data_IF_231649071473
#
_entry.id   IF_231649071473
#
_cell.length_a   1.000
_cell.length_b   1.000
_cell.length_c   1.000
_cell.angle_alpha   90.00
_cell.angle_beta   90.00
_cell.angle_gamma   90.00
#
_symmetry.space_group_name_H-M   'P 1'
#
loop_
_entity.id
_entity.type
_entity.pdbx_description
1 polymer ?
#
# COMPACT_ATOMS: atom_id res chain seq x y z
N UNK A 1 -46.64 -13.33 -5.18
CA UNK A 1 -46.08 -13.14 -3.73
C UNK A 1 -44.22 -12.87 -4.23
N UNK A 2 -43.80 -12.11 -3.85
CA UNK A 2 -42.54 -11.59 -4.48
C UNK A 2 -41.69 -12.56 -3.06
N UNK A 3 -40.56 -13.50 -3.53
CA UNK A 3 -39.77 -14.39 -2.98
C UNK A 3 -38.72 -13.05 -2.46
N UNK A 4 -38.72 -12.51 -1.53
CA UNK A 4 -38.22 -11.78 -0.28
C UNK A 4 -36.75 -12.82 0.47
N UNK A 5 -35.99 -12.89 -0.87
CA UNK A 5 -34.22 -13.42 -0.60
C UNK A 5 -33.32 -12.86 -0.17
N UNK A 6 -34.04 -12.70 1.40
CA UNK A 6 -32.86 -11.47 2.60
C UNK A 6 -31.54 -12.31 2.41
N UNK A 7 -30.42 -11.43 1.77
CA UNK A 7 -29.49 -11.78 1.31
C UNK A 7 -28.58 -11.86 3.09
N UNK A 8 -28.05 -12.67 3.19
CA UNK A 8 -27.12 -13.57 4.02
C UNK A 8 -25.88 -13.00 3.65
N UNK A 9 -24.61 -12.40 4.50
CA UNK A 9 -23.45 -11.94 4.22
C UNK A 9 -22.66 -12.16 5.94
N UNK A 10 -21.73 -12.94 5.53
CA UNK A 10 -20.42 -12.48 7.14
C UNK A 10 -19.43 -11.27 7.22
N UNK A 11 -19.43 -10.52 8.23
CA UNK A 11 -18.05 -10.11 8.25
C UNK A 11 -17.47 -10.61 9.78
N UNK A 12 -16.13 -9.88 10.30
CA UNK A 12 -15.41 -10.24 11.41
C UNK A 12 -15.71 -9.05 12.26
N UNK A 13 -15.77 -9.95 13.57
CA UNK A 13 -15.81 -9.11 15.04
C UNK A 13 -13.94 -8.69 15.07
N UNK A 14 -13.74 -7.72 16.31
CA UNK A 14 -12.28 -7.41 16.60
C UNK A 14 -11.72 -8.53 16.94
N UNK A 15 -12.33 -9.33 17.80
CA UNK A 15 -11.17 -10.42 18.06
C UNK A 15 -11.47 -11.98 16.89
N UNK A 16 -12.01 -11.46 15.22
CA UNK A 16 -11.56 -12.56 14.70
C UNK A 16 -12.95 -13.71 14.36
N UNK A 17 -13.59 -13.57 15.50
CA UNK A 17 -14.47 -14.67 14.94
C UNK A 17 -15.67 -14.00 14.07
N UNK A 18 -16.35 -14.74 13.36
CA UNK A 18 -17.63 -14.77 12.19
C UNK A 18 -18.80 -13.85 12.80
N UNK A 19 -19.19 -12.93 11.92
CA UNK A 19 -20.85 -12.48 12.65
C UNK A 19 -21.52 -12.50 11.34
N UNK A 20 -22.92 -12.92 11.35
CA UNK A 20 -23.98 -13.13 10.52
C UNK A 20 -24.58 -11.46 10.20
N UNK A 21 -24.83 -11.52 9.30
CA UNK A 21 -25.22 -10.45 8.52
C UNK A 21 -26.46 -10.35 7.74
N UNK A 22 -27.44 -10.24 8.02
CA UNK A 22 -28.90 -10.74 7.55
C UNK A 22 -29.91 -9.41 8.37
N UNK A 23 -30.79 -9.12 6.70
CA UNK A 23 -31.65 -7.58 6.40
C UNK A 23 -31.19 -6.20 7.45
N UNK A 24 -29.13 -6.19 6.81
CA UNK A 24 -28.82 -4.74 7.70
C UNK A 24 -28.44 -5.26 9.06
N UNK A 25 -29.02 -6.02 9.96
CA UNK A 25 -28.66 -6.23 11.50
C UNK A 25 -27.47 -7.07 11.41
N UNK A 26 -26.64 -6.94 12.35
CA UNK A 26 -25.54 -8.26 12.81
C UNK A 26 -25.45 -8.84 13.87
N UNK A 27 -25.29 -10.35 13.36
CA UNK A 27 -25.62 -11.27 14.85
C UNK A 27 -24.08 -11.94 15.08
N UNK A 28 -23.91 -12.23 16.40
CA UNK A 28 -22.62 -12.89 16.91
C UNK A 28 -23.27 -14.65 17.46
N UNK A 29 -22.07 -15.18 16.76
CA UNK A 29 -22.07 -16.95 17.19
C UNK A 29 -22.49 -16.97 18.73
N UNK A 30 -23.87 -17.78 18.94
CA UNK A 30 -23.69 -18.11 20.29
C UNK A 30 -23.52 -19.40 20.65
N UNK A 31 -23.93 -20.51 20.00
CA UNK A 31 -23.56 -21.89 20.08
C UNK A 31 -23.21 -22.39 18.76
N UNK A 32 -22.75 -23.53 18.32
CA UNK A 32 -22.48 -24.56 17.70
C UNK A 32 -22.97 -25.62 17.87
N UNK A 33 -23.85 -26.24 16.71
CA UNK A 33 -24.32 -28.16 17.04
C UNK A 33 -23.15 -28.64 15.98
N UNK A 34 -23.80 -29.94 15.62
CA UNK A 34 -23.23 -30.57 14.50
C UNK A 34 -24.06 -30.37 13.46
N UNK A 35 -24.72 -30.21 13.40
CA UNK A 35 -26.10 -29.43 12.90
C UNK A 35 -26.15 -28.36 12.27
N UNK A 36 -26.06 -27.53 13.41
CA UNK A 36 -26.53 -26.19 13.28
C UNK A 36 -25.57 -25.28 13.94
N UNK A 37 -25.76 -23.88 13.34
CA UNK A 37 -25.22 -22.56 14.27
C UNK A 37 -26.38 -21.48 14.69
N UNK A 38 -26.32 -21.03 15.97
CA UNK A 38 -27.39 -20.54 16.05
C UNK A 38 -26.32 -19.01 16.54
N UNK A 39 -27.23 -18.08 16.34
CA UNK A 39 -26.46 -16.77 16.08
C UNK A 39 -27.61 -15.37 16.94
N UNK A 40 -27.28 -14.39 17.81
CA UNK A 40 -27.76 -13.60 18.58
C UNK A 40 -27.06 -12.35 18.09
N UNK A 41 -28.46 -11.44 18.17
CA UNK A 41 -28.21 -9.84 17.24
C UNK A 41 -27.50 -9.41 18.86
N UNK A 42 -26.31 -8.27 18.28
CA UNK A 42 -25.16 -7.98 18.85
C UNK A 42 -25.64 -6.54 19.74
N UNK A 43 -26.92 -6.50 19.64
CA UNK A 43 -27.19 -5.06 20.64
C UNK A 43 -27.69 -5.57 21.62
N UNK A 44 -27.46 -4.82 22.67
CA UNK A 44 -27.97 -5.32 24.00
C UNK A 44 -29.41 -5.02 24.41
N UNK A 45 -29.78 -6.33 25.17
CA UNK A 45 -31.66 -6.33 25.16
C UNK A 45 -31.88 -6.53 23.63
N UNK A 46 -31.65 -6.71 23.00
CA UNK A 46 -32.33 -7.82 21.68
C UNK A 46 -32.37 -9.38 21.68
N UNK A 47 -33.66 -9.76 21.78
CA UNK A 47 -33.64 -11.20 21.74
C UNK A 47 -34.23 -11.80 20.68
N UNK A 48 -33.23 -11.54 19.32
CA UNK A 48 -33.22 -11.83 17.83
C UNK A 48 -32.80 -13.12 17.88
N UNK A 49 -33.11 -14.18 17.43
CA UNK A 49 -31.96 -15.54 17.16
C UNK A 49 -32.18 -15.75 15.53
N UNK A 50 -31.15 -15.92 14.95
CA UNK A 50 -30.96 -17.10 13.79
C UNK A 50 -30.69 -18.31 13.82
N UNK A 51 -30.83 -19.16 13.26
CA UNK A 51 -30.78 -20.35 12.63
C UNK A 51 -30.19 -20.58 11.69
N UNK A 52 -28.55 -21.30 11.27
CA UNK A 52 -28.23 -21.75 10.18
C UNK A 52 -28.13 -22.91 10.23
N UNK A 53 -27.75 -24.15 9.53
CA UNK A 53 -27.06 -25.07 8.86
C UNK A 53 -25.54 -24.70 8.74
N UNK A 54 -24.75 -25.90 9.01
CA UNK A 54 -23.41 -26.12 8.94
C UNK A 54 -22.45 -24.84 7.17
N UNK A 55 -23.69 -25.35 6.00
CA UNK A 55 -23.57 -24.60 4.99
C UNK A 55 -23.68 -22.98 4.85
N UNK A 56 -24.47 -22.57 5.91
CA UNK A 56 -24.68 -20.99 6.33
C UNK A 56 -26.38 -21.09 5.47
N UNK A 57 -26.65 -21.85 5.60
CA UNK A 57 -28.18 -21.74 4.89
C UNK A 57 -28.84 -21.22 6.08
N UNK A 58 -29.86 -20.22 5.63
CA UNK A 58 -30.94 -19.70 6.95
C UNK A 58 -31.80 -21.06 7.40
N UNK A 59 -32.23 -21.29 8.38
CA UNK A 59 -33.15 -22.25 8.99
C UNK A 59 -34.60 -21.72 9.26
N UNK A 60 -34.31 -20.88 10.29
CA UNK A 60 -35.13 -20.40 11.20
C UNK A 60 -34.62 -18.54 11.97
N UNK A 61 -35.52 -17.80 11.64
CA UNK A 61 -35.56 -16.37 12.50
C UNK A 61 -36.82 -16.91 13.59
N UNK A 62 -36.02 -15.82 14.49
CA UNK A 62 -36.66 -15.38 15.70
C UNK A 62 -37.10 -14.43 16.53
N UNK A 63 -37.99 -14.09 16.86
CA UNK A 63 -38.09 -12.29 17.45
C UNK A 63 -38.55 -11.78 16.13
N UNK A 64 -38.78 -10.26 16.97
CA UNK A 64 -39.05 -9.08 16.46
C UNK A 64 -37.23 -7.99 17.07
N UNK A 65 -36.73 -6.68 16.01
CA UNK A 65 -35.93 -6.28 16.67
C UNK A 65 -36.82 -5.17 17.24
N UNK A 66 -36.04 -4.73 18.75
CA UNK A 66 -36.70 -3.87 19.30
C UNK A 66 -35.72 -2.34 19.17
N UNK A 67 -34.73 -2.44 17.99
CA UNK A 67 -33.87 -1.57 17.63
C UNK A 67 -33.84 -1.05 16.35
N UNK A 68 -33.51 -0.22 16.20
CA UNK A 68 -32.59 0.32 14.55
C UNK A 68 -31.75 -0.33 13.68
N UNK A 69 -31.39 -0.38 12.19
CA UNK A 69 -30.61 -0.84 11.98
C UNK A 69 -29.29 0.74 11.49
N UNK A 70 -28.27 0.14 12.04
CA UNK A 70 -27.07 1.10 12.33
C UNK A 70 -26.13 0.87 11.04
N UNK A 71 -26.88 1.66 9.68
CA UNK A 71 -26.15 1.35 8.50
C UNK A 71 -24.46 1.55 8.27
N UNK A 72 -23.93 2.85 8.62
CA UNK A 72 -23.00 3.04 9.28
C UNK A 72 -21.73 2.10 9.62
N UNK A 73 -22.32 1.61 10.89
CA UNK A 73 -21.69 0.75 11.64
C UNK A 73 -21.27 -0.57 10.95
N UNK A 74 -22.15 -1.35 10.26
CA UNK A 74 -21.83 -2.15 9.66
C UNK A 74 -21.30 -2.35 7.95
N UNK A 75 -21.68 -0.94 7.39
CA UNK A 75 -20.48 -0.53 6.45
C UNK A 75 -19.05 -0.11 7.06
N UNK A 76 -18.75 0.11 8.08
CA UNK A 76 -17.46 -0.09 8.52
C UNK A 76 -16.83 -0.89 8.77
N UNK A 77 -17.73 -1.64 9.56
CA UNK A 77 -17.15 -3.22 9.44
C UNK A 77 -16.95 -4.03 8.44
N UNK A 78 -17.60 -3.73 7.57
CA UNK A 78 -17.49 -4.27 5.62
C UNK A 78 -16.50 -4.02 5.28
N UNK A 79 -16.47 -2.40 5.54
CA UNK A 79 -14.79 -1.63 4.99
C UNK A 79 -13.47 -2.35 5.87
N UNK A 80 -13.38 -2.75 7.06
CA UNK A 80 -12.32 -3.35 7.64
C UNK A 80 -11.96 -4.78 7.49
N UNK A 81 -13.05 -5.37 7.03
CA UNK A 81 -13.22 -6.95 6.51
C UNK A 81 -12.37 -7.21 5.40
N UNK A 82 -13.09 -6.04 3.98
CA UNK A 82 -12.34 -6.01 2.72
C UNK A 82 -10.50 -5.64 3.23
N UNK A 83 -10.41 -4.54 3.86
CA UNK A 83 -9.00 -4.14 4.29
C UNK A 83 -8.40 -4.99 4.67
N UNK A 84 -8.94 -6.01 5.83
CA UNK A 84 -7.82 -7.14 6.22
C UNK A 84 -7.85 -8.19 5.44
N UNK A 85 -9.07 -8.49 3.97
CA UNK A 85 -8.56 -9.59 3.44
C UNK A 85 -7.36 -9.02 2.42
N UNK A 86 -7.43 -8.04 1.94
CA UNK A 86 -6.58 -7.66 0.81
C UNK A 86 -4.66 -7.21 1.86
N UNK A 87 -5.03 -6.46 2.65
CA UNK A 87 -3.71 -6.78 3.45
C UNK A 87 -3.08 -8.20 3.74
N UNK A 88 -3.90 -9.24 3.81
CA UNK A 88 -3.42 -10.68 3.85
C UNK A 88 -3.01 -10.98 2.83
N UNK A 89 -3.38 -10.87 1.31
CA UNK A 89 -3.37 -11.37 0.32
C UNK A 89 -2.06 -10.49 -0.85
N UNK A 90 -1.62 -9.21 -0.08
CA UNK A 90 -1.48 -8.29 -0.86
C UNK A 90 -0.36 -7.95 0.02
N UNK A 91 0.85 -7.67 -0.53
CA UNK A 91 2.16 -6.39 -0.29
C UNK A 91 2.69 -5.58 -0.15
N UNK A 92 1.50 -4.87 -0.53
CA UNK A 92 1.10 -3.41 -0.59
C UNK A 92 0.94 -2.29 0.83
N UNK A 93 1.98 -1.27 1.10
CA UNK A 93 1.81 -0.60 2.07
C UNK A 93 -0.08 -0.38 2.62
N UNK A 94 0.07 -0.37 3.57
CA UNK A 94 -1.48 -0.48 4.26
C UNK A 94 -2.27 0.83 4.22
N UNK A 95 -1.29 1.55 3.85
CA UNK A 95 -1.88 3.09 3.99
C UNK A 95 -2.25 3.15 1.88
N UNK A 96 -1.61 2.93 1.42
CA UNK A 96 -1.97 3.18 -0.12
C UNK A 96 -3.36 2.00 -0.53
N UNK A 97 -3.14 0.95 0.14
CA UNK A 97 -4.44 -0.12 0.25
C UNK A 97 -5.49 0.72 0.91
N UNK A 98 -5.56 1.26 1.94
CA UNK A 98 -6.56 2.39 2.55
C UNK A 98 -7.62 3.18 1.74
N UNK A 99 -6.03 4.39 0.85
CA UNK A 99 -6.70 5.11 0.19
C UNK A 99 -7.31 4.87 -1.16
N UNK A 100 -6.67 3.40 -1.79
CA UNK A 100 -7.37 3.07 -2.87
C UNK A 100 -8.80 2.27 -2.12
N UNK A 101 -9.21 1.87 -1.08
CA UNK A 101 -10.55 1.23 -0.83
C UNK A 101 -11.50 2.72 -0.08
N UNK A 102 -10.87 3.73 -0.49
CA UNK A 102 -11.60 4.75 0.31
C UNK A 102 -12.19 5.40 -1.15
N UNK A 103 -10.99 5.30 -2.21
CA UNK A 103 -11.40 6.25 -3.75
C UNK A 103 -12.27 5.09 -4.41
N UNK A 104 -12.20 3.74 -4.17
CA UNK A 104 -13.25 2.60 -4.89
C UNK A 104 -14.44 2.75 -4.27
N UNK A 105 -14.69 3.04 -3.05
CA UNK A 105 -16.17 2.64 -2.15
C UNK A 105 -17.18 3.58 -2.42
N UNK A 106 -16.95 4.87 -3.18
CA UNK A 106 -17.64 5.91 -3.50
C UNK A 106 -18.52 6.09 -2.60
N UNK A 107 -18.37 6.12 -1.16
CA UNK A 107 -19.15 6.25 -0.23
C UNK A 107 -20.09 7.59 0.09
N UNK A 108 -21.06 7.46 0.50
CA UNK A 108 -21.61 8.83 1.00
C UNK A 108 -20.69 9.67 1.83
N UNK A 109 -21.08 10.77 2.02
CA UNK A 109 -20.49 11.73 3.05
C UNK A 109 -20.83 11.38 4.47
N UNK A 110 -21.60 11.21 5.14
CA UNK A 110 -22.23 10.08 6.09
C UNK A 110 -21.13 9.06 6.36
N UNK A 111 -21.37 8.52 5.58
CA UNK A 111 -20.24 6.95 6.38
C UNK A 111 -18.82 7.70 5.67
N UNK A 112 -18.46 8.40 5.25
CA UNK A 112 -17.01 8.69 5.03
C UNK A 112 -16.47 9.49 6.77
N UNK A 113 -17.52 10.33 6.95
CA UNK A 113 -17.17 10.54 8.41
C UNK A 113 -16.90 9.63 9.43
N UNK A 114 -18.23 8.26 9.36
CA UNK A 114 -18.28 7.22 10.08
C UNK A 114 -17.01 6.38 9.96
N UNK A 115 -16.36 6.78 8.78
CA UNK A 115 -14.87 5.61 8.42
C UNK A 115 -14.00 6.44 9.61
N UNK A 116 -13.30 5.16 10.60
CA UNK A 116 -12.41 5.40 11.49
C UNK A 116 -11.00 6.19 10.04
N UNK A 117 -9.98 6.93 10.95
CA UNK A 117 -8.87 7.18 10.37
C UNK A 117 -7.48 6.27 9.72
N UNK A 118 -7.12 5.80 8.96
CA UNK A 118 -6.32 4.90 8.73
C UNK A 118 -5.21 4.63 10.08
N UNK A 119 -4.30 5.24 10.52
CA UNK A 119 -3.46 5.15 11.95
C UNK A 119 -4.21 4.26 12.77
N UNK A 120 -5.62 4.28 13.10
CA UNK A 120 -6.47 3.76 14.01
C UNK A 120 -6.67 2.49 13.94
N UNK A 121 -7.26 2.31 12.56
CA UNK A 121 -7.06 0.23 12.07
C UNK A 121 -6.07 0.25 11.79
N UNK A 122 -4.68 0.88 10.98
CA UNK A 122 -3.31 0.32 10.75
C UNK A 122 -2.98 -1.00 11.81
N UNK A 123 -3.32 -0.64 13.47
CA UNK A 123 -2.84 -1.32 14.39
C UNK A 123 -3.30 -3.67 14.15
N UNK A 124 -4.31 -2.98 13.56
CA UNK A 124 -5.12 -4.47 13.71
C UNK A 124 -4.71 -4.95 12.16
N UNK A 125 -4.33 -4.28 11.03
CA UNK A 125 -3.96 -4.36 9.93
C UNK A 125 -2.69 -5.33 9.83
N UNK A 126 -2.08 -4.28 10.47
CA UNK A 126 -0.82 -5.08 11.18
C UNK A 126 -0.46 -5.84 11.82
N UNK A 127 -1.48 -6.48 12.69
CA UNK A 127 -1.41 -7.67 13.25
C UNK A 127 -1.99 -9.00 12.27
N UNK A 128 -3.08 -8.78 11.14
CA UNK A 128 -3.02 -9.58 10.83
C UNK A 128 -2.13 -10.07 9.81
N UNK A 129 -1.79 -8.73 9.31
CA UNK A 129 -0.41 -9.44 8.06
C UNK A 129 0.55 -10.02 9.15
N UNK A 130 1.38 -9.77 9.91
CA UNK A 130 1.89 -10.25 10.97
C UNK A 130 1.64 -12.30 11.31
N UNK A 131 0.50 -12.30 11.12
CA UNK A 131 -0.08 -14.12 11.36
C UNK A 131 0.68 -14.96 10.15
N UNK A 132 1.15 -14.17 8.88
CA UNK A 132 1.09 -14.74 7.90
C UNK A 132 2.91 -14.68 7.74
N UNK A 133 3.27 -14.11 8.90
CA UNK A 133 4.97 -13.98 8.48
C UNK A 133 5.61 -15.19 9.64
N UNK A 134 6.46 -15.48 9.29
CA UNK A 134 7.23 -17.15 9.96
C UNK A 134 7.37 -16.79 10.80
N UNK A 135 7.53 -17.38 12.05
CA UNK A 135 8.03 -17.19 13.50
C UNK A 135 9.39 -16.57 13.41
N UNK A 136 9.97 -15.72 14.36
CA UNK A 136 10.99 -15.20 14.14
C UNK A 136 11.98 -16.65 14.24
N UNK A 137 12.96 -16.99 14.09
CA UNK A 137 13.73 -18.31 14.09
C UNK A 137 14.62 -18.20 15.82
N UNK A 138 15.03 -19.29 16.54
CA UNK A 138 15.46 -19.08 17.71
C UNK A 138 16.85 -19.20 17.76
N UNK A 139 17.29 -19.09 16.44
CA UNK A 139 19.14 -19.08 16.64
C UNK A 139 19.35 -18.67 15.36
N UNK A 140 20.60 -18.70 14.82
CA UNK A 140 20.93 -18.06 13.44
C UNK A 140 21.16 -19.31 12.59
N UNK A 141 20.75 -20.77 12.94
CA UNK A 141 20.68 -21.97 12.46
C UNK A 141 19.33 -22.48 11.85
N UNK A 142 18.82 -21.58 10.79
CA UNK A 142 17.70 -21.65 10.19
C UNK A 142 17.23 -21.71 9.13
N UNK A 143 16.55 -22.92 8.23
CA UNK A 143 16.18 -22.65 6.45
C UNK A 143 15.71 -21.78 6.23
N UNK A 144 15.84 -20.94 5.12
CA UNK A 144 15.38 -20.03 4.16
C UNK A 144 14.60 -20.67 3.35
N UNK A 145 12.95 -20.14 3.61
CA UNK A 145 11.83 -20.93 2.69
C UNK A 145 12.08 -20.28 1.53
N UNK A 146 11.77 -21.45 0.52
CA UNK A 146 11.88 -21.18 -0.92
C UNK A 146 11.52 -19.49 -1.33
N UNK A 147 9.63 -19.81 -1.03
CA UNK A 147 9.27 -18.05 -0.78
C UNK A 147 9.85 -16.85 -0.85
N UNK A 148 10.74 -16.50 -0.20
CA UNK A 148 12.20 -15.63 -0.15
C UNK A 148 13.72 -15.70 -0.63
N UNK A 149 13.53 -16.86 -1.51
CA UNK A 149 14.88 -17.15 -1.94
C UNK A 149 14.63 -16.46 -3.63
N UNK A 150 13.85 -16.23 -4.12
CA UNK A 150 13.16 -16.02 -5.27
C UNK A 150 12.32 -14.38 -5.24
N UNK A 151 12.41 -13.62 -6.50
CA UNK A 151 11.62 -12.46 -6.77
C UNK A 151 9.98 -12.94 -6.80
N UNK A 152 9.65 -12.13 -6.90
CA UNK A 152 7.75 -12.36 -7.48
C UNK A 152 7.93 -12.58 -8.74
N UNK A 153 9.42 -12.07 -9.90
CA UNK A 153 9.18 -12.93 -11.04
C UNK A 153 9.75 -14.40 -11.11
N UNK A 154 10.51 -15.05 -10.26
CA UNK A 154 10.87 -16.01 -10.28
C UNK A 154 12.49 -15.95 -10.23
N UNK A 155 13.23 -15.12 -10.42
CA UNK A 155 14.60 -15.05 -10.50
C UNK A 155 15.18 -14.97 -9.25
N UNK A 156 16.38 -15.71 -9.45
CA UNK A 156 17.39 -15.67 -7.93
C UNK A 156 17.74 -14.42 -7.19
N UNK A 157 17.25 -14.21 -6.15
CA UNK A 157 17.48 -13.37 -4.96
C UNK A 157 18.27 -13.48 -3.58
N UNK A 158 18.53 -14.59 -3.57
CA UNK A 158 19.70 -15.03 -2.23
C UNK A 158 20.73 -15.45 -2.66
N UNK A 159 21.59 -14.69 -3.57
CA UNK A 159 22.78 -15.16 -3.65
C UNK A 159 23.87 -15.77 -2.30
N UNK A 160 23.71 -15.40 -1.36
CA UNK A 160 24.96 -15.57 -0.85
C UNK A 160 23.98 -15.93 0.68
N UNK A 161 24.84 -17.38 0.76
CA UNK A 161 24.24 -17.68 2.25
C UNK A 161 25.06 -18.23 3.09
N UNK A 162 26.13 -17.84 4.05
CA UNK A 162 27.32 -18.58 4.66
C UNK A 162 27.67 -18.40 5.87
N UNK A 163 28.23 -19.63 6.73
CA UNK A 163 28.16 -19.24 8.10
C UNK A 163 29.92 -18.66 7.57
N UNK A 164 30.07 -17.78 8.25
CA UNK A 164 31.24 -16.89 7.93
C UNK A 164 32.13 -17.58 9.67
N UNK A 165 31.34 -17.86 10.82
CA UNK A 165 31.89 -18.64 11.61
C UNK A 165 31.14 -19.47 12.34
N UNK A 166 31.43 -19.68 13.60
CA UNK A 166 29.88 -20.83 14.52
C UNK A 166 28.69 -19.94 15.13
N UNK A 167 29.21 -18.59 14.90
CA UNK A 167 27.75 -18.02 15.76
C UNK A 167 27.34 -16.62 14.87
N UNK A 168 28.29 -17.09 13.39
CA UNK A 168 27.82 -15.86 12.60
C UNK A 168 27.46 -16.51 11.16
N UNK A 169 26.82 -16.10 10.58
CA UNK A 169 26.12 -16.22 9.70
C UNK A 169 25.94 -14.73 8.15
N UNK A 170 26.47 -14.66 6.77
CA UNK A 170 26.37 -13.89 5.85
C UNK A 170 25.27 -14.43 4.68
N UNK A 171 24.46 -13.81 4.72
CA UNK A 171 23.05 -13.32 3.94
C UNK A 171 23.18 -12.49 2.87
N UNK A 172 23.14 -12.58 1.94
CA UNK A 172 23.13 -11.48 0.73
C UNK A 172 22.00 -12.02 -0.18
N UNK A 173 21.21 -10.98 -0.39
CA UNK A 173 19.98 -10.83 -0.98
C UNK A 173 20.44 -9.42 -2.38
N UNK A 174 20.03 -9.74 -3.47
CA UNK A 174 19.92 -9.35 -4.59
C UNK A 174 19.49 -10.26 -6.18
N UNK A 175 18.76 -9.27 -6.97
CA UNK A 175 18.59 -10.09 -7.92
C UNK A 175 19.47 -9.85 -9.23
N UNK A 176 19.88 -11.03 -10.14
CA UNK A 176 20.93 -10.52 -11.68
C UNK A 176 21.13 -9.26 -11.88
N UNK A 177 19.59 -8.69 -12.01
CA UNK A 177 19.40 -7.26 -13.09
C UNK A 177 19.51 -6.01 -11.99
N UNK A 178 19.36 -6.51 -10.77
CA UNK A 178 20.02 -5.22 -9.41
C UNK A 178 21.01 -5.10 -9.56
N UNK A 179 22.24 -6.55 -9.36
CA UNK A 179 23.66 -6.58 -9.41
C UNK A 179 24.36 -5.87 -10.64
N UNK A 180 23.74 -6.22 -11.92
CA UNK A 180 24.11 -5.45 -13.42
C UNK A 180 23.87 -4.41 -13.11
N UNK A 181 22.52 -3.43 -12.41
CA UNK A 181 22.60 -1.96 -12.48
C UNK A 181 23.44 -1.38 -11.35
N UNK A 182 23.87 -1.85 -10.60
CA UNK A 182 24.84 -1.18 -9.50
C UNK A 182 26.24 -1.46 -10.17
N UNK A 183 26.38 -2.49 -11.07
CA UNK A 183 27.90 -2.21 -11.91
C UNK A 183 27.60 -1.25 -12.98
N UNK A 184 26.60 -0.92 -13.42
CA UNK A 184 26.31 0.12 -14.53
C UNK A 184 26.27 1.59 -13.84
N UNK A 185 25.69 1.50 -12.34
CA UNK A 185 25.96 2.86 -11.74
C UNK A 185 27.05 3.73 -11.14
N UNK A 186 26.85 4.74 -12.37
CA UNK A 186 27.62 5.67 -11.99
C UNK A 186 27.83 6.45 -9.85
N UNK A 187 26.97 6.23 -9.40
CA UNK A 187 26.99 6.84 -8.08
C UNK A 187 26.23 5.51 -7.41
N UNK A 188 26.59 5.44 -6.51
CA UNK A 188 26.93 4.02 -5.37
C UNK A 188 26.37 4.65 -4.09
N UNK A 189 25.28 4.52 -3.61
CA UNK A 189 25.43 4.88 -1.97
C UNK A 189 25.50 3.75 -1.47
N UNK A 190 26.13 3.05 -0.07
CA UNK A 190 26.34 2.29 0.85
C UNK A 190 25.82 2.99 2.27
N UNK A 191 25.11 2.54 2.89
CA UNK A 191 24.49 2.21 4.31
C UNK A 191 24.35 0.99 5.42
N UNK A 192 24.70 0.95 6.37
CA UNK A 192 25.06 0.43 7.24
C UNK A 192 24.11 0.70 8.60
N UNK A 193 22.69 -0.25 8.55
CA UNK A 193 22.45 -0.01 9.82
C UNK A 193 22.06 -0.77 11.41
N UNK A 194 22.65 -0.45 12.69
CA UNK A 194 22.74 -1.31 13.72
C UNK A 194 21.48 -1.49 14.05
N UNK A 195 20.80 -0.34 14.23
CA UNK A 195 19.36 -0.24 14.79
C UNK A 195 18.31 -0.93 14.89
N UNK A 196 18.09 -1.60 13.17
CA UNK A 196 16.59 -2.50 12.80
C UNK A 196 17.31 -3.68 12.42
N UNK A 197 18.57 -4.01 13.16
CA UNK A 197 19.13 -5.19 13.06
C UNK A 197 18.29 -6.20 13.54
N UNK A 198 17.80 -7.62 12.36
CA UNK A 198 17.14 -8.62 13.09
C UNK A 198 17.87 -9.15 13.85
N UNK A 199 17.21 -10.46 14.72
CA UNK A 199 18.47 -11.17 15.76
C UNK A 199 19.19 -12.09 14.88
N UNK A 200 19.80 -11.91 15.61
CA UNK A 200 21.57 -12.88 15.82
C UNK A 200 22.22 -12.26 14.26
N UNK A 201 21.39 -10.98 13.73
CA UNK A 201 22.95 -10.32 12.71
C UNK A 201 23.21 -9.45 13.46
N UNK A 202 24.76 -8.69 13.32
CA UNK A 202 25.51 -7.99 13.58
C UNK A 202 24.76 -6.31 13.03
N UNK A 203 24.33 -6.47 11.43
CA UNK A 203 24.40 -4.87 11.18
C UNK A 203 23.40 -5.67 9.64
N UNK A 204 22.09 -4.85 9.39
CA UNK A 204 21.74 -4.91 7.84
C UNK A 204 22.76 -3.82 7.20
N UNK A 205 22.95 -4.33 6.12
CA UNK A 205 23.86 -3.31 5.22
C UNK A 205 23.23 -2.73 3.60
N UNK A 206 23.25 -2.02 3.39
CA UNK A 206 21.86 -1.52 2.08
C UNK A 206 23.08 -0.94 1.21
N UNK A 207 23.03 -1.56 0.26
CA UNK A 207 23.60 -0.91 -1.58
C UNK A 207 22.61 -0.37 -2.16
N UNK A 208 23.06 1.10 -2.61
CA UNK A 208 21.96 1.50 -3.93
C UNK A 208 22.59 2.58 -4.84
N UNK A 209 22.50 1.81 -5.96
CA UNK A 209 22.79 2.53 -7.11
C UNK A 209 22.18 3.22 -8.11
N UNK A 210 22.96 4.52 -8.25
CA UNK A 210 21.69 5.35 -9.04
C UNK A 210 22.41 5.17 -10.64
N UNK A 211 21.67 4.92 -11.08
CA UNK A 211 21.98 4.83 -13.05
C UNK A 211 21.02 5.94 -13.70
N UNK A 212 21.44 6.43 -14.46
CA UNK A 212 21.09 7.58 -15.12
C UNK A 212 20.87 7.04 -16.72
N UNK A 213 19.39 6.85 -16.97
CA UNK A 213 19.09 5.73 -18.62
C UNK A 213 19.75 6.34 -19.29
N UNK A 214 19.54 8.19 -19.80
CA UNK A 214 19.56 8.68 -20.60
C UNK A 214 20.26 10.13 -19.88
N UNK A 215 20.75 10.71 -21.24
CA UNK A 215 20.77 12.31 -20.44
C UNK A 215 19.83 13.64 -20.68
N UNK A 216 19.50 14.20 -19.69
CA UNK A 216 18.87 15.08 -19.35
C UNK A 216 18.04 15.76 -21.13
N UNK A 217 18.95 15.90 -21.96
CA UNK A 217 18.22 16.35 -23.22
C UNK A 217 17.66 15.43 -24.13
N UNK A 218 18.40 14.03 -23.87
CA UNK A 218 17.93 12.85 -24.55
C UNK A 218 16.65 12.72 -24.04
N UNK A 219 16.13 12.75 -22.66
CA UNK A 219 14.99 12.57 -22.03
C UNK A 219 13.48 13.37 -22.48
N UNK A 220 14.22 14.82 -22.58
CA UNK A 220 13.56 15.85 -23.18
C UNK A 220 12.74 15.53 -24.41
N UNK A 221 13.71 15.04 -25.22
CA UNK A 221 13.15 15.13 -26.80
C UNK A 221 12.46 13.86 -26.36
N UNK A 222 13.20 12.68 -25.88
CA UNK A 222 12.10 11.43 -26.16
C UNK A 222 10.44 11.86 -25.19
N UNK A 223 10.21 12.16 -24.29
CA UNK A 223 9.08 12.58 -23.61
C UNK A 223 8.02 13.36 -24.26
N UNK A 224 8.90 14.53 -25.22
CA UNK A 224 8.53 15.58 -26.54
C UNK A 224 7.74 14.34 -27.54
N UNK A 225 8.35 13.30 -27.89
CA UNK A 225 8.24 12.38 -28.46
C UNK A 225 7.16 11.29 -28.48
N UNK A 226 7.33 11.12 -27.65
CA UNK A 226 6.08 9.77 -26.89
C UNK A 226 5.03 10.50 -26.04
N UNK A 227 4.51 11.58 -25.57
CA UNK A 227 3.39 12.37 -25.31
C UNK A 227 2.46 11.99 -25.89
N UNK A 228 1.22 11.86 -24.94
CA UNK A 228 0.12 11.82 -25.72
C UNK A 228 -0.94 13.16 -26.87
N UNK A 229 -0.79 13.05 -27.99
CA UNK A 229 -1.11 14.07 -28.89
C UNK A 229 -1.82 15.14 -27.97
N UNK A 230 -2.97 14.99 -27.02
CA UNK A 230 -3.62 16.00 -26.34
C UNK A 230 -2.76 16.40 -25.29
N UNK A 231 -1.85 15.86 -24.61
CA UNK A 231 -0.78 16.67 -23.54
C UNK A 231 0.12 17.76 -24.42
N UNK A 232 0.25 17.37 -25.38
CA UNK A 232 1.47 18.32 -26.44
C UNK A 232 0.92 19.24 -27.11
N UNK A 233 -0.22 19.14 -27.35
CA UNK A 233 -1.11 20.22 -27.53
C UNK A 233 -1.14 21.42 -26.26
N UNK A 234 -1.72 21.22 -25.11
CA UNK A 234 -1.74 21.47 -23.95
C UNK A 234 -0.23 22.43 -23.53
N UNK A 235 0.47 21.48 -23.56
CA UNK A 235 2.08 21.89 -22.90
C UNK A 235 2.51 22.29 -24.04
N UNK A 236 2.25 22.55 -25.26
CA UNK A 236 3.33 22.55 -26.59
C UNK A 236 4.59 24.46 -26.42
N UNK A 237 3.54 25.61 -25.37
CA UNK A 237 4.48 26.51 -25.05
C UNK A 237 5.40 26.20 -24.12
N UNK A 238 5.35 25.38 -22.95
CA UNK A 238 6.29 24.69 -22.27
C UNK A 238 7.15 24.27 -23.24
N UNK A 239 7.01 23.06 -23.77
CA UNK A 239 7.77 22.58 -24.59
C UNK A 239 8.55 23.52 -25.70
N UNK A 240 8.13 24.27 -26.04
CA UNK A 240 8.78 25.35 -26.61
C UNK A 240 10.23 25.67 -26.00
N UNK A 241 9.50 26.52 -24.83
CA UNK A 241 10.42 27.72 -24.01
C UNK A 241 11.26 26.54 -23.36
N UNK A 242 11.05 25.02 -22.74
CA UNK A 242 12.14 24.47 -22.30
C UNK A 242 13.09 24.21 -23.08
N UNK A 243 12.65 23.60 -24.32
CA UNK A 243 13.59 23.63 -25.77
C UNK A 243 14.04 24.70 -25.87
N UNK A 244 13.79 25.21 -26.17
CA UNK A 244 14.83 26.87 -26.69
C UNK A 244 15.94 27.57 -25.63
N UNK A 245 14.91 27.61 -24.36
CA UNK A 245 15.74 28.20 -23.71
C UNK A 245 16.51 27.40 -22.20
N UNK A 246 16.33 26.30 -21.88
CA UNK A 246 16.86 25.41 -20.99
C UNK A 246 17.81 24.44 -22.08
N UNK A 247 17.28 23.50 -22.82
CA UNK A 247 18.30 22.52 -23.23
C UNK A 247 19.32 23.77 -23.91
N UNK A 248 18.77 24.54 -25.56
CA UNK A 248 19.54 24.98 -26.23
C UNK A 248 20.19 26.00 -25.37
N UNK A 249 20.19 26.66 -24.72
CA UNK A 249 20.34 27.81 -24.55
C UNK A 249 21.41 28.26 -22.49
N UNK A 250 20.64 27.32 -22.02
CA UNK A 250 21.89 27.12 -20.39
C UNK A 250 22.64 25.89 -20.39
N UNK A 251 23.85 25.74 -20.18
CA UNK A 251 24.67 23.93 -20.25
C UNK A 251 24.29 23.64 -19.05
N UNK A 252 23.66 22.52 -19.12
CA UNK A 252 22.84 21.47 -18.42
C UNK A 252 23.66 21.83 -16.98
N UNK A 253 25.34 21.61 -16.76
CA UNK A 253 26.39 21.70 -15.35
C UNK A 253 25.71 23.12 -15.12
N UNK A 254 24.78 24.01 -15.24
CA UNK A 254 24.59 25.33 -14.31
C UNK A 254 22.86 24.94 -14.13
N UNK A 255 22.17 23.72 -14.63
CA UNK A 255 20.67 23.29 -13.56
C UNK A 255 20.73 22.94 -12.07
N UNK A 256 22.08 22.22 -12.15
CA UNK A 256 22.09 21.88 -10.95
C UNK A 256 23.66 22.58 -9.68
N UNK A 257 23.05 23.24 -8.68
CA UNK A 257 24.32 23.93 -7.90
C UNK A 257 24.39 23.11 -6.75
N UNK A 258 24.12 21.45 -6.44
CA UNK A 258 24.41 20.91 -5.79
C UNK A 258 25.93 20.96 -5.72
N UNK A 259 26.64 21.31 -4.59
CA UNK A 259 28.32 21.35 -4.11
C UNK A 259 28.90 22.85 -4.65
N UNK A 260 28.09 23.42 -5.30
CA UNK A 260 28.94 24.72 -5.48
C UNK A 260 29.02 25.50 -4.56
N UNK A 261 29.97 26.29 -4.70
CA UNK A 261 30.02 27.28 -3.28
C UNK A 261 29.60 28.11 -2.89
N UNK A 262 29.62 28.57 -4.17
CA UNK A 262 28.40 30.16 -4.50
C UNK A 262 26.46 29.66 -5.03
N UNK A 263 25.67 29.43 -4.20
CA UNK A 263 24.14 29.26 -4.90
C UNK A 263 23.37 30.55 -5.02
N UNK A 264 23.98 31.39 -6.08
CA UNK A 264 22.78 32.48 -6.74
C UNK A 264 22.32 32.46 -7.87
N UNK A 265 21.13 31.83 -7.98
CA UNK A 265 20.28 31.83 -9.38
C UNK A 265 19.98 32.94 -9.84
N UNK A 266 20.68 34.41 -9.62
CA UNK A 266 20.23 35.64 -9.84
C UNK A 266 19.70 35.84 -11.37
N UNK A 267 20.26 34.50 -12.85
CA UNK A 267 19.39 34.68 -13.78
C UNK A 267 18.19 34.44 -13.76
N UNK A 268 17.89 33.23 -12.85
CA UNK A 268 16.33 32.66 -12.91
C UNK A 268 15.58 33.74 -11.77
N UNK A 269 15.79 34.25 -11.13
CA UNK A 269 15.03 35.32 -10.58
C UNK A 269 15.22 36.46 -10.96
N UNK A 270 15.72 36.95 -12.24
CA UNK A 270 14.89 37.97 -12.55
C UNK A 270 14.38 37.76 -13.90
N UNK A 271 14.43 36.65 -14.60
CA UNK A 271 13.90 35.41 -15.12
C UNK A 271 12.48 35.50 -14.49
N UNK A 272 12.16 35.09 -13.52
CA UNK A 272 10.36 35.09 -12.90
C UNK A 272 10.10 36.40 -12.79
N UNK A 273 10.88 37.54 -12.08
CA UNK A 273 10.40 38.65 -12.04
C UNK A 273 10.10 39.30 -13.61
N UNK A 274 10.62 39.06 -14.58
CA UNK A 274 10.13 39.56 -15.94
C UNK A 274 8.72 38.73 -16.48
N UNK A 275 8.75 37.28 -16.46
CA UNK A 275 7.67 36.84 -16.83
C UNK A 275 6.32 37.33 -16.39
N UNK A 276 6.18 37.08 -14.50
CA UNK A 276 5.22 37.54 -14.05
C UNK A 276 4.70 38.87 -14.64
N UNK A 277 5.52 39.81 -14.52
CA UNK A 277 5.09 41.24 -14.99
C UNK A 277 4.04 41.20 -16.54
N UNK A 278 4.83 40.76 -17.29
CA UNK A 278 4.13 39.64 -18.70
C UNK A 278 2.73 39.29 -18.63
N UNK A 279 2.78 38.25 -17.54
CA UNK A 279 1.34 37.92 -17.37
C UNK A 279 0.69 38.91 -16.40
N UNK A 280 0.84 40.07 -15.62
CA UNK A 280 -0.05 41.11 -15.37
C UNK A 280 -0.74 42.10 -16.18
N UNK A 281 -0.43 41.86 -17.39
CA UNK A 281 -0.81 43.00 -18.63
C UNK A 281 -1.70 42.33 -19.10
N UNK A 282 -3.17 42.72 -18.41
CA UNK A 282 -4.26 42.99 -19.66
C UNK A 282 -3.88 43.13 -21.14
N UNK A 283 -4.60 41.90 -22.17
CA UNK A 283 -4.25 42.16 -23.28
C UNK A 283 -5.04 43.50 -23.88
#
# INVERSE_FOLDING_TARGET
MPNNTSLTSFVHSNKGGSQLVHDDFVFNLNKKTTTKLYWRCTMTNCTVYIHTDTNNNLLHITGEHNHLFEPQTLRVKQFRTVLKERVVNETVPIQKIYDEEIAKANLSVDVLASIPLAHHIQPGLNQARRKLTPILPESNSFDIPEAYQTTASGEPFLICDKLVSRKKRMLIFGSPNQLQLLFDSSIIFLDGTFRSTPPFFDQIFTIHGLKFDCEVETSFYDLRATADPTVKLQLRELFLYFDEYWINNIPIKMWNIHDNQHRTNNICEGFHNRLNRRMEQPM
#
